data_IF_518964278029
#
_entry.id   IF_518964278029
#
_cell.length_a   1.000
_cell.length_b   1.000
_cell.length_c   1.000
_cell.angle_alpha   90.00
_cell.angle_beta   90.00
_cell.angle_gamma   90.00
#
_symmetry.space_group_name_H-M   'P 1'
#
loop_
_entity.id
_entity.type
_entity.pdbx_description
1 polymer ?
#
# COMPACT_ATOMS: atom_id res chain seq x y z
N UNK A 1 -25.73 -12.46 -13.72
CA UNK A 1 -25.09 -11.44 -14.93
C UNK A 1 -23.61 -11.30 -14.40
N UNK A 2 -22.82 -12.53 -14.88
CA UNK A 2 -21.15 -11.80 -14.51
C UNK A 2 -21.38 -10.53 -15.37
N UNK A 3 -20.27 -9.86 -14.94
CA UNK A 3 -19.76 -9.08 -15.81
C UNK A 3 -18.33 -9.46 -16.19
N UNK A 4 -18.11 -9.41 -17.38
CA UNK A 4 -17.16 -9.67 -17.80
C UNK A 4 -16.41 -8.87 -17.95
N UNK A 5 -14.95 -8.82 -17.30
CA UNK A 5 -13.90 -7.88 -16.74
C UNK A 5 -13.12 -7.77 -18.50
N UNK A 6 -13.48 -6.83 -19.11
CA UNK A 6 -12.75 -6.32 -20.31
C UNK A 6 -11.22 -5.63 -20.05
N UNK A 7 -10.08 -6.39 -20.35
CA UNK A 7 -8.68 -6.11 -19.98
C UNK A 7 -8.19 -4.87 -19.75
N UNK A 8 -9.17 -3.74 -19.99
CA UNK A 8 -9.25 -2.06 -19.92
C UNK A 8 -9.24 -1.85 -18.75
N UNK A 9 -9.90 -1.98 -18.37
CA UNK A 9 -10.96 -1.43 -16.99
C UNK A 9 -9.96 -1.40 -15.67
N UNK A 10 -9.40 -0.29 -15.51
CA UNK A 10 -8.78 -0.19 -14.19
C UNK A 10 -9.67 0.23 -12.81
N UNK A 11 -9.33 -0.76 -11.88
CA UNK A 11 -10.28 -1.03 -11.17
C UNK A 11 -9.53 -0.41 -9.94
N UNK A 12 -10.04 0.54 -8.98
CA UNK A 12 -10.01 0.93 -7.81
C UNK A 12 -10.20 0.41 -6.97
N UNK A 13 -8.93 -0.15 -5.37
CA UNK A 13 -9.24 -0.66 -4.83
C UNK A 13 -9.68 -0.23 -3.40
N UNK A 14 -10.65 -0.73 -2.48
CA UNK A 14 -10.53 0.05 -1.27
C UNK A 14 -9.38 0.13 -0.05
N UNK A 15 -8.93 1.45 0.44
CA UNK A 15 -8.08 1.47 1.34
C UNK A 15 -8.90 1.50 2.43
N UNK A 16 -10.20 1.83 2.77
CA UNK A 16 -10.59 1.97 3.70
C UNK A 16 -11.24 0.56 4.19
N UNK A 17 -11.24 -0.47 3.69
CA UNK A 17 -11.61 -2.04 3.73
C UNK A 17 -9.96 -2.47 5.13
N UNK A 18 -8.91 -2.26 4.58
CA UNK A 18 -7.76 -2.14 5.52
C UNK A 18 -7.23 -1.40 6.45
N UNK A 19 -7.55 -0.03 6.80
CA UNK A 19 -8.41 0.53 7.66
C UNK A 19 -9.38 -0.07 8.83
N UNK A 20 -10.33 -0.16 8.36
CA UNK A 20 -11.26 -1.11 9.18
C UNK A 20 -10.73 -2.08 9.83
N UNK A 21 -10.27 -3.21 9.02
CA UNK A 21 -9.55 -4.34 9.90
C UNK A 21 -8.19 -4.54 10.32
N UNK A 22 -7.07 -3.73 10.51
CA UNK A 22 -5.92 -3.33 10.61
C UNK A 22 -5.76 -1.95 11.36
N UNK A 23 -6.27 -0.93 11.17
CA UNK A 23 -6.13 0.20 11.72
C UNK A 23 -4.49 0.73 11.64
N UNK A 24 -4.06 0.94 12.57
CA UNK A 24 -2.58 1.65 12.34
C UNK A 24 -1.57 0.71 12.52
N UNK A 25 -1.98 -0.38 12.63
CA UNK A 25 -0.74 -1.55 12.91
C UNK A 25 -0.94 -2.37 11.43
N UNK A 26 -1.54 -1.81 10.21
CA UNK A 26 -1.04 -2.64 9.03
C UNK A 26 0.12 -2.52 8.42
N UNK A 27 0.74 -1.50 8.65
CA UNK A 27 2.40 -1.20 8.10
C UNK A 27 3.18 -2.48 9.50
N UNK A 28 3.12 -2.63 10.55
CA UNK A 28 4.08 -3.24 11.59
C UNK A 28 3.52 -5.25 11.25
N UNK A 29 2.32 -5.22 10.48
CA UNK A 29 1.88 -6.97 10.62
C UNK A 29 1.94 -7.25 9.32
N UNK A 30 2.83 -6.66 7.91
CA UNK A 30 2.61 -7.36 6.60
C UNK A 30 2.32 -8.61 6.83
N UNK A 31 2.75 -9.66 7.29
CA UNK A 31 2.38 -11.20 7.05
C UNK A 31 0.66 -11.70 7.23
N UNK A 32 0.08 -10.77 8.37
CA UNK A 32 -1.66 -11.04 8.69
C UNK A 32 -1.89 -10.04 7.24
N UNK A 33 -1.67 -9.11 6.93
CA UNK A 33 -2.21 -8.20 6.15
C UNK A 33 -2.27 -9.31 4.59
N UNK A 34 -0.92 -10.29 4.16
CA UNK A 34 -0.96 -11.12 3.20
C UNK A 34 -1.49 -12.11 2.88
N UNK A 35 -1.99 -12.56 4.47
CA UNK A 35 -3.01 -13.29 4.67
C UNK A 35 -4.39 -13.14 4.50
N UNK A 36 -4.98 -12.06 5.00
CA UNK A 36 -6.19 -11.42 4.45
C UNK A 36 -6.07 -11.39 3.37
N UNK A 37 -5.27 -10.95 2.50
CA UNK A 37 -5.07 -10.37 1.04
C UNK A 37 -5.78 -11.48 0.21
N UNK A 38 -5.11 -12.59 0.61
CA UNK A 38 -5.33 -14.39 0.21
C UNK A 38 -6.56 -15.14 0.51
N UNK A 39 -7.20 -14.55 1.80
CA UNK A 39 -8.23 -15.47 2.04
C UNK A 39 -9.43 -15.00 1.68
N UNK A 40 -10.04 -13.02 2.38
CA UNK A 40 -10.86 -12.78 2.33
C UNK A 40 -11.06 -11.71 1.25
N UNK A 41 -9.41 -10.68 0.10
CA UNK A 41 -9.21 -9.80 -0.21
C UNK A 41 -9.88 -8.43 -0.08
N UNK A 42 -9.84 -8.02 -1.37
CA UNK A 42 -9.82 -6.42 -0.97
C UNK A 42 -11.15 -6.02 -1.60
N UNK A 43 -12.13 -5.49 -1.72
CA UNK A 43 -13.26 -4.78 -2.34
C UNK A 43 -13.09 -3.19 -3.16
N UNK A 44 -13.88 -3.54 -4.10
CA UNK A 44 -13.59 -1.84 -5.31
C UNK A 44 -13.87 -1.18 -4.00
N UNK A 45 -13.11 0.00 -4.35
CA UNK A 45 -13.66 1.57 -3.82
C UNK A 45 -14.79 1.99 -3.82
N UNK A 46 -15.60 1.81 -4.86
CA UNK A 46 -17.16 1.95 -4.92
C UNK A 46 -17.85 1.64 -4.17
N UNK A 47 -17.85 0.43 -3.08
CA UNK A 47 -18.46 -0.56 -2.25
C UNK A 47 -18.02 -0.46 -0.88
N UNK A 48 -16.81 0.39 -0.81
CA UNK A 48 -16.23 0.73 0.65
C UNK A 48 -14.82 2.41 0.29
N UNK A 49 -15.57 3.43 0.50
CA UNK A 49 -14.76 4.71 0.31
C UNK A 49 -14.21 5.04 1.45
N UNK A 50 -12.96 5.74 0.85
CA UNK A 50 -12.02 6.37 1.95
C UNK A 50 -12.49 7.18 2.55
N UNK A 51 -12.61 6.86 4.30
CA UNK A 51 -12.75 8.55 4.89
C UNK A 51 -11.81 8.85 5.87
N UNK A 52 -10.77 8.10 5.82
CA UNK A 52 -9.63 9.42 6.41
C UNK A 52 -9.89 8.77 7.86
N UNK A 53 -10.79 7.99 8.21
CA UNK A 53 -11.03 7.69 9.70
C UNK A 53 -11.36 6.73 9.71
N UNK A 54 -10.91 6.12 10.94
CA UNK A 54 -10.70 5.13 12.08
C UNK A 54 -12.35 4.23 11.99
N UNK A 55 -12.88 3.30 12.35
CA UNK A 55 -14.23 2.62 12.83
C UNK A 55 -14.15 3.46 13.73
N UNK A 56 -15.18 3.87 14.62
CA UNK A 56 -15.91 4.09 15.87
C UNK A 56 -15.69 3.17 16.87
N UNK A 57 -15.58 1.90 16.47
CA UNK A 57 -15.63 0.28 17.17
C UNK A 57 -14.64 -0.57 16.45
N UNK A 58 -13.31 -0.67 16.15
CA UNK A 58 -12.65 -1.11 15.31
C UNK A 58 -12.96 -2.77 16.02
N UNK A 59 -12.91 -4.20 15.51
CA UNK A 59 -12.83 -5.15 15.69
C UNK A 59 -11.65 -5.23 17.08
N UNK A 60 -12.10 -5.59 17.92
CA UNK A 60 -11.30 -5.68 19.20
C UNK A 60 -10.62 -7.43 18.55
N UNK A 61 -10.95 -8.30 18.56
CA UNK A 61 -10.46 -9.58 18.19
C UNK A 61 -9.33 -9.64 17.26
N UNK A 62 -8.42 -8.89 16.14
CA UNK A 62 -7.76 -8.95 15.55
C UNK A 62 -6.45 -7.76 16.28
N UNK A 63 -6.55 -7.54 17.59
CA UNK A 63 -5.69 -6.82 18.73
C UNK A 63 -5.43 -7.44 19.96
N UNK A 64 -5.37 -8.24 19.61
CA UNK A 64 -5.67 -9.72 21.36
C UNK A 64 -3.47 -9.65 21.30
N UNK A 65 -3.17 -8.73 21.94
CA UNK A 65 -1.76 -8.81 21.98
C UNK A 65 -0.75 -7.99 21.86
N UNK A 66 -0.51 -7.14 22.83
CA UNK A 66 0.16 -5.51 23.23
C UNK A 66 -0.63 -4.35 22.90
N UNK A 67 -0.36 -3.81 24.21
CA UNK A 67 -0.47 -2.63 24.35
C UNK A 67 0.35 -1.33 23.34
N UNK A 68 -0.33 -0.62 22.78
CA UNK A 68 0.39 0.43 21.92
C UNK A 68 1.75 0.17 22.51
N UNK A 69 2.89 0.31 22.50
CA UNK A 69 3.79 1.12 23.23
C UNK A 69 3.76 2.09 22.37
N UNK A 70 3.87 2.95 23.50
CA UNK A 70 4.24 4.51 23.88
C UNK A 70 5.58 4.44 22.73
N UNK A 71 5.23 5.41 21.30
CA UNK A 71 6.04 5.85 20.67
C UNK A 71 7.05 6.71 20.90
N UNK A 72 8.20 6.42 21.32
CA UNK A 72 9.73 7.24 21.54
C UNK A 72 9.40 8.21 20.69
N UNK A 73 9.55 9.31 20.92
CA UNK A 73 9.72 10.15 19.97
C UNK A 73 10.89 11.09 19.35
N UNK A 74 11.69 9.48 19.05
CA UNK A 74 13.09 9.36 18.48
C UNK A 74 12.85 8.66 17.19
N UNK A 75 12.11 7.51 17.45
CA UNK A 75 11.61 6.44 16.14
C UNK A 75 11.67 7.37 14.69
N UNK A 76 12.67 7.00 13.72
CA UNK A 76 12.37 7.64 11.86
C UNK A 76 11.25 7.18 11.96
N UNK A 77 10.25 8.46 11.32
CA UNK A 77 8.93 8.31 10.45
C UNK A 77 9.38 7.76 9.03
N UNK A 78 8.32 6.67 9.29
CA UNK A 78 8.66 5.50 8.26
C UNK A 78 7.00 5.44 7.21
N UNK A 79 7.47 5.46 5.49
CA UNK A 79 6.48 6.10 4.61
C UNK A 79 6.57 5.16 3.56
N UNK A 80 5.46 4.80 3.68
CA UNK A 80 4.86 3.72 2.17
C UNK A 80 4.72 4.64 0.85
N UNK A 81 5.04 4.04 -0.19
CA UNK A 81 5.26 4.49 -1.35
C UNK A 81 5.35 3.49 -2.48
N UNK A 82 4.80 3.64 -3.54
CA UNK A 82 4.64 2.72 -5.07
C UNK A 82 5.56 3.13 -5.43
N UNK A 83 6.76 1.63 -5.86
CA UNK A 83 7.12 1.99 -6.89
C UNK A 83 6.96 1.60 -8.40
N UNK A 84 6.86 2.73 -9.69
CA UNK A 84 5.79 2.60 -10.47
C UNK A 84 7.12 2.01 -12.08
N UNK A 85 8.04 2.13 -11.90
CA UNK A 85 9.41 2.26 -12.75
C UNK A 85 10.85 2.57 -12.24
N UNK A 86 11.54 2.34 -13.30
CA UNK A 86 12.78 3.08 -13.42
C UNK A 86 12.65 3.95 -15.12
N UNK A 87 13.66 4.70 -14.38
CA UNK A 87 14.05 5.90 -15.56
C UNK A 87 15.24 6.34 -15.34
N UNK A 88 15.98 6.42 -16.83
CA UNK A 88 17.36 6.30 -16.97
C UNK A 88 17.52 8.08 -17.60
N UNK A 89 18.31 8.81 -17.00
CA UNK A 89 18.56 9.93 -17.54
C UNK A 89 19.62 10.17 -19.06
N UNK A 90 19.88 11.14 -19.51
CA UNK A 90 20.71 11.29 -20.63
C UNK A 90 22.20 10.86 -20.07
N UNK A 91 22.11 11.40 -18.93
CA UNK A 91 23.94 10.93 -18.44
C UNK A 91 24.12 9.41 -17.97
N UNK A 92 23.16 8.67 -18.33
CA UNK A 92 22.50 7.07 -17.76
C UNK A 92 23.28 7.48 -15.89
N UNK A 93 21.90 7.63 -15.43
CA UNK A 93 22.33 7.86 -14.47
C UNK A 93 20.56 7.06 -14.05
N UNK A 94 20.05 6.01 -13.61
CA UNK A 94 18.71 5.39 -13.12
C UNK A 94 18.26 6.00 -11.77
N UNK A 95 16.75 6.16 -11.54
CA UNK A 95 16.07 6.77 -11.13
C UNK A 95 14.56 5.61 -10.94
N UNK A 96 14.28 5.50 -9.51
CA UNK A 96 13.07 4.67 -9.20
C UNK A 96 11.94 6.54 -9.92
N UNK A 97 10.99 5.37 -10.36
CA UNK A 97 9.81 6.74 -10.33
C UNK A 97 8.85 6.09 -9.35
N UNK A 98 8.42 7.02 -8.19
CA UNK A 98 7.25 6.59 -7.23
C UNK A 98 6.30 7.20 -7.70
N UNK A 99 4.87 6.71 -7.18
CA UNK A 99 3.43 7.26 -6.50
C UNK A 99 3.64 7.37 -5.85
N UNK A 100 3.34 8.85 -5.09
CA UNK A 100 3.16 8.93 -3.40
C UNK A 100 1.28 8.54 -3.45
N UNK A 101 1.24 9.38 -2.17
CA UNK A 101 -0.31 9.19 -1.33
C UNK A 101 -0.82 10.31 -1.24
N UNK A 102 -0.09 11.76 -1.49
CA UNK A 102 -0.55 13.14 -0.81
C UNK A 102 -1.26 13.91 -1.71
N UNK A 103 -1.75 13.01 -2.89
CA UNK A 103 -2.69 14.11 -3.99
C UNK A 103 -1.83 14.37 -4.71
N UNK A 104 -2.48 15.40 -5.70
CA UNK A 104 -1.49 15.21 -7.12
C UNK A 104 -1.21 16.29 -7.08
N UNK A 105 -1.49 17.46 -5.92
CA UNK A 105 -1.06 18.78 -5.82
C UNK A 105 0.68 18.82 -5.28
N UNK A 106 1.04 17.40 -4.90
CA UNK A 106 2.34 17.14 -4.17
C UNK A 106 3.32 17.33 -5.58
N UNK A 107 4.14 17.98 -5.76
CA UNK A 107 5.32 17.53 -6.62
C UNK A 107 4.80 17.52 -7.91
N UNK A 108 5.13 16.52 -8.62
CA UNK A 108 4.58 16.82 -10.48
C UNK A 108 3.47 15.53 -10.19
N UNK A 109 2.51 15.99 -10.45
CA UNK A 109 1.13 14.93 -10.02
C UNK A 109 0.79 14.38 -8.81
N UNK A 110 1.81 14.43 -7.90
CA UNK A 110 2.03 13.21 -7.29
C UNK A 110 2.92 12.32 -7.26
N UNK A 111 3.93 12.70 -8.15
CA UNK A 111 4.65 11.72 -8.63
C UNK A 111 6.24 12.36 -8.05
N UNK A 112 7.41 11.43 -8.07
CA UNK A 112 8.80 11.88 -7.78
C UNK A 112 9.94 10.58 -8.40
N UNK A 113 10.98 11.04 -8.02
CA UNK A 113 12.47 10.31 -9.37
C UNK A 113 12.77 10.38 -8.04
N UNK A 114 13.35 9.29 -7.68
CA UNK A 114 14.68 9.14 -6.26
C UNK A 114 15.54 8.34 -7.22
N UNK A 115 16.66 8.76 -6.86
CA UNK A 115 18.12 8.13 -7.93
C UNK A 115 18.62 7.17 -7.00
N UNK A 116 18.75 6.16 -7.51
CA UNK A 116 19.53 4.50 -7.22
C UNK A 116 20.37 4.35 -6.65
N UNK A 117 20.76 3.83 -5.83
CA UNK A 117 22.22 3.53 -5.34
C UNK A 117 22.91 4.67 -4.90
N UNK A 118 22.16 5.16 -3.96
CA UNK A 118 22.50 6.49 -3.26
C UNK A 118 21.93 6.41 -2.07
N UNK A 119 22.55 6.21 -0.22
CA UNK A 119 22.25 6.41 0.48
C UNK A 119 20.69 6.34 1.25
N UNK A 120 19.77 6.93 0.90
CA UNK A 120 18.97 7.54 1.32
C UNK A 120 18.05 6.50 0.56
N UNK A 121 18.02 6.25 -0.90
CA UNK A 121 17.53 5.05 -1.60
C UNK A 121 17.76 3.30 -1.03
N UNK A 122 18.53 3.20 -0.33
CA UNK A 122 18.63 2.16 0.88
C UNK A 122 17.50 1.88 1.27
N UNK A 123 17.07 2.42 1.70
CA UNK A 123 15.20 1.93 2.17
C UNK A 123 14.11 1.30 1.42
N UNK A 124 14.06 2.11 0.14
CA UNK A 124 13.15 1.68 -1.04
C UNK A 124 14.25 0.50 -1.10
N UNK A 125 15.57 0.11 -1.55
CA UNK A 125 16.09 -1.26 -1.96
C UNK A 125 15.91 -2.34 -0.62
N UNK A 126 15.75 -2.05 0.10
CA UNK A 126 16.04 -3.26 1.20
C UNK A 126 14.75 -3.03 1.79
N UNK A 127 12.97 -2.35 1.75
CA UNK A 127 12.38 -2.57 2.40
C UNK A 127 10.92 -2.64 1.29
N UNK A 128 11.20 -3.29 0.53
CA UNK A 128 10.31 -3.78 -0.41
C UNK A 128 8.91 -5.11 -0.45
N UNK A 129 7.68 -4.96 -0.69
CA UNK A 129 7.36 -6.08 -0.51
C UNK A 129 6.19 -6.15 -2.21
N UNK A 130 5.60 -7.18 -2.69
CA UNK A 130 5.02 -7.29 -3.81
C UNK A 130 4.19 -8.50 -3.74
N UNK A 131 3.07 -8.15 -3.84
CA UNK A 131 1.93 -8.84 -4.20
C UNK A 131 1.57 -9.43 -5.55
N UNK A 132 0.60 -10.50 -5.61
CA UNK A 132 0.36 -10.91 -6.82
C UNK A 132 -0.89 -10.66 -7.14
N UNK A 133 -1.68 -9.98 -7.71
CA UNK A 133 -3.16 -9.99 -8.00
C UNK A 133 -3.28 -11.93 -8.58
N UNK A 134 -4.52 -12.23 -7.88
CA UNK A 134 -4.99 -13.54 -8.25
C UNK A 134 -5.48 -13.61 -10.03
N UNK A 135 -4.55 -13.47 -10.64
CA UNK A 135 -5.49 -13.88 -12.06
C UNK A 135 -6.63 -15.25 -12.55
N UNK A 136 -7.64 -14.92 -11.65
CA UNK A 136 -9.14 -15.96 -11.69
C UNK A 136 -8.08 -17.05 -11.08
N UNK A 137 -8.69 -17.09 -9.76
CA UNK A 137 -9.42 -18.70 -9.10
C UNK A 137 -10.01 -19.65 -10.04
N UNK A 138 -9.23 -20.65 -10.67
CA UNK A 138 -10.26 -21.40 -11.52
C UNK A 138 -10.57 -22.32 -10.12
N UNK A 139 -11.73 -21.83 -9.47
CA UNK A 139 -11.91 -23.07 -8.36
C UNK A 139 -11.63 -24.11 -8.75
N UNK A 140 -11.30 -25.25 -8.44
CA UNK A 140 -11.39 -26.85 -8.69
C UNK A 140 -12.26 -27.13 -7.34
#
# INVERSE_FOLDING_TARGET
>A
MKKDLSTDECLSLSNQILINNFGEEAIRRIKILDEFLMSDGVCLEENCKYLGKMPRNPPKEIFHGHEPQKLEDDEPSHHAVTIIGIVIDSENNEFWEIRNSWGDLWSNGGYRRIRKGLGLSGALETLCSQGFGAKQYRML
#
